data_IF_633074750322
#
_entry.id   IF_633074750322
#
_cell.length_a   1.000
_cell.length_b   1.000
_cell.length_c   1.000
_cell.angle_alpha   90.00
_cell.angle_beta   90.00
_cell.angle_gamma   90.00
#
_symmetry.space_group_name_H-M   'P 1'
#
loop_
_entity.id
_entity.type
_entity.pdbx_description
1 polymer ?
#
# COMPACT_ATOMS: atom_id res chain seq x y z
N UNK A 1 1.06 -15.16 13.28
CA UNK A 1 1.14 -13.40 13.11
C UNK A 1 1.57 -13.26 12.37
N UNK A 2 1.09 -12.25 12.00
CA UNK A 2 2.00 -11.78 10.35
C UNK A 2 3.30 -11.23 10.33
N UNK A 3 3.84 -10.98 9.08
CA UNK A 3 5.31 -10.92 9.21
C UNK A 3 5.20 -10.36 7.92
N UNK A 4 6.13 -9.38 8.10
CA UNK A 4 6.20 -8.05 6.49
C UNK A 4 7.69 -7.35 6.70
N UNK A 5 8.08 -7.05 5.63
CA UNK A 5 9.83 -7.42 5.49
C UNK A 5 10.23 -5.66 4.92
N UNK A 6 10.52 -4.70 6.39
CA UNK A 6 10.51 -3.63 6.07
C UNK A 6 11.32 -3.45 5.16
N UNK A 7 10.80 -2.29 3.61
CA UNK A 7 12.10 -2.14 2.75
C UNK A 7 12.44 -0.84 3.13
N UNK A 8 12.40 -0.57 3.60
CA UNK A 8 13.69 0.56 4.41
C UNK A 8 15.03 -0.06 5.49
N UNK A 9 15.12 -1.25 6.25
CA UNK A 9 15.79 -1.28 6.67
C UNK A 9 15.94 -3.22 6.43
N UNK A 10 15.36 -3.93 5.72
CA UNK A 10 15.41 -4.83 5.37
C UNK A 10 14.59 -5.85 6.26
N UNK A 11 14.80 -5.98 7.59
CA UNK A 11 13.85 -6.58 8.68
C UNK A 11 13.16 -7.23 8.42
N UNK A 12 12.87 -8.59 8.75
CA UNK A 12 11.62 -8.99 8.84
C UNK A 12 10.80 -8.80 10.12
N UNK A 13 9.84 -7.92 10.35
CA UNK A 13 9.52 -7.67 11.56
C UNK A 13 8.07 -8.03 11.82
N UNK A 14 7.54 -8.80 12.59
CA UNK A 14 6.59 -9.51 13.33
C UNK A 14 5.55 -8.36 13.62
N UNK A 15 3.87 -8.55 13.29
CA UNK A 15 3.18 -7.90 13.72
C UNK A 15 3.12 -6.53 14.70
N UNK A 16 3.60 -7.29 15.87
CA UNK A 16 3.32 -6.61 16.73
C UNK A 16 4.94 -5.83 17.00
N UNK A 17 5.50 -5.58 16.13
CA UNK A 17 6.39 -4.49 16.22
C UNK A 17 6.31 -3.64 14.90
N UNK A 18 5.35 -3.70 14.53
CA UNK A 18 4.52 -2.45 13.81
C UNK A 18 3.26 -2.19 14.25
N UNK A 19 3.01 -0.89 13.49
CA UNK A 19 1.87 0.07 13.70
C UNK A 19 1.14 -0.05 12.01
N UNK A 20 -0.27 -0.06 12.06
CA UNK A 20 -0.99 -0.48 10.73
C UNK A 20 -1.51 1.29 10.85
N UNK A 21 -1.33 1.53 9.39
CA UNK A 21 -1.90 2.90 9.06
C UNK A 21 -3.32 2.95 8.01
N UNK A 22 -3.94 1.86 7.77
CA UNK A 22 -4.85 1.77 7.13
C UNK A 22 -4.45 1.70 5.56
N UNK A 23 -5.78 2.61 5.08
CA UNK A 23 -5.57 2.37 3.19
C UNK A 23 -4.31 3.42 2.74
N UNK A 24 -3.43 2.48 2.01
CA UNK A 24 -2.24 3.42 1.01
C UNK A 24 -2.80 4.27 -0.09
N UNK A 25 -1.94 4.92 -0.30
CA UNK A 25 -2.19 5.80 -1.76
C UNK A 25 -3.12 6.99 -1.71
N UNK A 26 -3.43 7.51 -0.35
CA UNK A 26 -4.62 8.31 -0.11
C UNK A 26 -4.21 9.66 -0.77
N UNK A 27 -4.50 10.48 -0.79
CA UNK A 27 -4.15 11.96 -1.70
C UNK A 27 -4.59 12.63 -0.32
N UNK A 28 -3.56 13.70 0.11
CA UNK A 28 -3.93 14.63 1.37
C UNK A 28 -4.50 15.73 1.16
N UNK A 29 -6.21 16.41 1.27
CA UNK A 29 -6.53 17.31 0.70
C UNK A 29 -6.61 18.42 2.32
N UNK A 30 -6.40 19.69 1.94
CA UNK A 30 -6.51 20.48 2.87
C UNK A 30 -7.12 22.10 2.98
N UNK A 31 -7.33 22.70 3.48
CA UNK A 31 -8.24 23.99 3.82
C UNK A 31 -8.47 25.13 2.42
N UNK A 32 -7.75 24.43 1.43
CA UNK A 32 -8.55 24.71 -0.05
C UNK A 32 -9.25 24.15 -0.97
N UNK A 33 -9.64 22.95 -0.40
CA UNK A 33 -10.06 21.93 -1.32
C UNK A 33 -11.58 22.30 -0.75
N UNK A 34 -12.57 21.58 -2.13
CA UNK A 34 -13.66 21.68 -1.81
C UNK A 34 -14.66 20.72 -0.18
N UNK A 35 -15.50 21.16 0.04
CA UNK A 35 -16.33 20.18 1.18
C UNK A 35 -15.88 18.79 1.01
N UNK A 36 -16.72 18.76 -0.21
CA UNK A 36 -16.74 17.20 -0.21
C UNK A 36 -15.28 16.20 -0.23
N UNK A 37 -14.36 17.16 -1.44
CA UNK A 37 -12.98 16.33 -1.21
C UNK A 37 -12.58 16.12 0.24
N UNK A 38 -12.44 17.61 0.65
CA UNK A 38 -12.18 17.63 2.33
C UNK A 38 -13.34 16.11 3.22
N UNK A 39 -14.34 16.38 3.61
CA UNK A 39 -15.23 15.13 3.70
C UNK A 39 -14.35 13.96 3.63
N UNK A 40 -14.50 13.48 2.25
CA UNK A 40 -13.81 12.22 1.65
C UNK A 40 -12.47 11.86 2.33
N UNK A 41 -11.48 13.07 2.39
CA UNK A 41 -10.33 12.57 2.97
C UNK A 41 -10.49 12.41 4.44
N UNK A 42 -10.90 12.87 4.99
CA UNK A 42 -11.05 12.87 6.83
C UNK A 42 -11.71 11.53 6.81
N UNK A 43 -12.75 10.86 6.28
CA UNK A 43 -13.56 9.95 6.72
C UNK A 43 -13.64 8.80 5.80
N UNK A 44 -13.37 8.77 4.23
CA UNK A 44 -13.86 7.49 3.41
C UNK A 44 -12.29 7.11 3.19
N UNK A 45 -12.59 5.53 3.41
CA UNK A 45 -11.17 4.80 3.04
C UNK A 45 -12.15 3.75 2.35
N UNK A 46 -11.09 3.13 1.11
CA UNK A 46 -11.21 1.60 0.70
C UNK A 46 -11.06 0.66 1.65
N UNK A 47 -12.58 -0.32 1.73
CA UNK A 47 -11.98 -1.31 2.83
C UNK A 47 -12.70 -2.63 1.81
N UNK A 48 -11.75 -3.36 0.87
CA UNK A 48 -11.71 -4.38 0.18
C UNK A 48 -11.38 -5.76 0.79
N UNK A 49 -12.36 -6.44 1.13
CA UNK A 49 -12.76 -7.59 1.04
C UNK A 49 -11.92 -8.54 -0.20
N UNK A 50 -10.24 -8.45 -0.06
CA UNK A 50 -9.53 -9.18 -1.08
C UNK A 50 -8.27 -8.19 -0.72
N UNK A 51 -7.70 -8.48 -2.07
CA UNK A 51 -6.09 -7.72 -2.45
C UNK A 51 -6.58 -6.28 -2.11
N UNK A 52 -5.67 -5.56 -1.09
CA UNK A 52 -5.59 -4.02 -0.06
C UNK A 52 -4.30 -3.30 -0.10
N UNK A 53 -4.08 -2.49 -0.25
CA UNK A 53 -2.79 -2.13 -0.04
C UNK A 53 -2.86 -1.23 1.09
N UNK A 54 -1.85 -1.18 2.12
CA UNK A 54 -1.92 -0.48 3.42
C UNK A 54 -0.66 0.16 3.48
N UNK A 55 -0.90 1.08 4.40
CA UNK A 55 0.32 1.21 5.41
C UNK A 55 0.62 1.04 6.29
N UNK A 56 2.25 0.68 6.94
CA UNK A 56 2.59 0.09 7.72
C UNK A 56 3.91 1.15 8.26
N UNK A 57 3.62 1.06 9.60
CA UNK A 57 5.03 1.75 10.24
C UNK A 57 5.58 0.68 11.17
N UNK A 58 7.03 0.79 10.86
CA UNK A 58 8.50 -0.05 11.64
C UNK A 58 8.55 0.45 12.97
N UNK A 59 7.44 0.32 14.01
CA UNK A 59 7.41 1.36 14.88
C UNK A 59 8.72 1.16 16.02
N UNK A 60 8.65 -0.36 16.33
CA UNK A 60 9.74 -0.90 17.08
C UNK A 60 11.28 -1.58 16.44
N UNK A 61 11.52 -0.73 15.22
CA UNK A 61 12.40 -0.92 14.56
C UNK A 61 12.88 0.42 13.50
N UNK A 62 12.85 0.59 12.45
CA UNK A 62 13.35 1.98 12.03
C UNK A 62 12.37 3.62 12.12
N UNK A 63 11.74 2.97 12.18
CA UNK A 63 10.30 3.94 12.77
C UNK A 63 9.74 4.93 11.21
N UNK A 64 10.28 4.66 9.89
CA UNK A 64 9.86 4.62 8.72
C UNK A 64 8.25 3.77 8.51
N UNK A 65 7.77 4.82 7.81
CA UNK A 65 6.39 3.96 7.10
C UNK A 65 6.95 3.14 5.41
N UNK A 66 6.09 2.31 5.36
CA UNK A 66 6.30 1.37 4.64
C UNK A 66 5.23 1.41 4.09
N UNK A 67 4.59 0.12 2.87
CA UNK A 67 3.26 -0.43 1.86
C UNK A 67 3.34 -1.49 2.04
N UNK A 68 2.45 -2.41 2.42
CA UNK A 68 2.51 -3.62 2.06
C UNK A 68 1.16 -3.78 0.94
N UNK A 69 1.59 -5.04 0.42
CA UNK A 69 -0.01 -5.50 -0.48
C UNK A 69 -0.53 -6.88 -0.01
N UNK A 70 -1.78 -6.89 0.52
CA UNK A 70 -2.31 -7.77 1.37
C UNK A 70 -3.45 -8.84 1.25
N UNK A 71 -3.68 -9.28 1.34
CA UNK A 71 -5.82 -10.19 1.15
C UNK A 71 -6.24 -9.64 2.62
N UNK A 72 -6.78 -9.45 2.79
CA UNK A 72 -7.56 -8.84 3.73
C UNK A 72 -8.24 -9.59 4.55
N UNK A 73 -8.47 -11.18 3.48
CA UNK A 73 -9.81 -11.90 3.82
C UNK A 73 -8.92 -13.40 4.00
N UNK A 74 -7.40 -13.49 3.54
CA UNK A 74 -6.42 -14.44 4.01
C UNK A 74 -5.35 -14.44 4.85
N UNK A 75 -5.31 -13.20 4.93
CA UNK A 75 -4.05 -12.23 5.38
C UNK A 75 -2.65 -12.83 5.22
N UNK A 76 -2.85 -13.37 3.52
CA UNK A 76 -1.98 -13.38 2.58
C UNK A 76 -1.46 -12.29 2.27
N UNK A 77 0.22 -12.32 2.65
CA UNK A 77 1.01 -10.87 2.08
C UNK A 77 1.53 -11.18 0.74
N UNK A 78 1.07 -10.27 -0.42
CA UNK A 78 1.90 -10.08 -1.76
C UNK A 78 3.27 -10.06 -1.57
N UNK A 79 3.50 -8.53 -0.94
CA UNK A 79 4.59 -8.03 -0.78
C UNK A 79 4.85 -6.50 0.17
N UNK A 80 5.99 -6.37 0.56
CA UNK A 80 6.06 -4.92 0.77
C UNK A 80 7.06 -4.25 0.18
N UNK A 81 6.82 -2.61 0.37
CA UNK A 81 7.17 -1.62 -0.74
C UNK A 81 7.54 -0.31 -0.27
N UNK A 82 8.43 0.64 -0.90
CA UNK A 82 8.70 1.92 -0.03
C UNK A 82 7.28 3.20 -0.24
N UNK A 83 7.02 3.70 0.86
CA UNK A 83 5.90 4.74 0.57
C UNK A 83 6.23 5.44 -0.50
N UNK A 84 7.41 5.81 -0.90
CA UNK A 84 7.46 6.84 -2.18
C UNK A 84 6.75 6.66 -3.59
N UNK A 85 6.66 4.78 -3.85
CA UNK A 85 6.03 3.94 -4.83
C UNK A 85 4.65 4.84 -5.14
N UNK A 86 4.30 5.32 -5.94
CA UNK A 86 2.89 5.84 -6.11
C UNK A 86 1.79 4.30 -6.26
N UNK A 87 2.45 3.21 -6.82
CA UNK A 87 1.84 1.79 -7.12
C UNK A 87 2.79 0.72 -6.38
N UNK A 88 2.52 -0.34 -6.50
CA UNK A 88 3.12 -1.39 -6.20
C UNK A 88 4.30 -1.55 -7.59
N UNK A 89 5.39 -2.40 -6.85
CA UNK A 89 6.33 -2.61 -7.61
C UNK A 89 5.50 -3.77 -8.64
N UNK A 90 6.32 -4.06 -10.01
CA UNK A 90 5.24 -5.18 -10.94
C UNK A 90 5.88 -6.74 -10.30
N UNK A 91 6.78 -6.86 -9.73
CA UNK A 91 6.63 -8.15 -9.07
C UNK A 91 5.51 -8.30 -7.74
N UNK A 92 5.37 -7.47 -6.93
CA UNK A 92 4.11 -7.70 -6.30
C UNK A 92 2.75 -7.72 -7.63
N UNK A 93 2.57 -6.93 -8.25
CA UNK A 93 1.45 -6.60 -8.98
C UNK A 93 1.56 -8.65 -9.62
N UNK A 94 2.62 -8.59 -10.28
CA UNK A 94 2.65 -10.63 -10.37
C UNK A 94 2.55 -11.29 -9.69
N UNK A 95 2.56 -10.93 -8.67
CA UNK A 95 2.39 -11.96 -7.38
C UNK A 95 0.92 -12.02 -6.99
N UNK A 96 0.41 -11.08 -7.03
CA UNK A 96 -1.17 -10.67 -6.62
C UNK A 96 -1.91 -12.06 -7.57
N UNK A 97 -1.64 -11.24 -8.91
CA UNK A 97 -2.17 -11.97 -10.69
C UNK A 97 -1.98 -13.20 -10.44
N UNK A 98 -0.71 -13.55 -9.44
CA UNK A 98 -0.80 -15.38 -9.54
C UNK A 98 -1.53 -16.14 -8.39
N UNK A 99 -2.05 -15.31 -7.69
CA UNK A 99 -2.73 -16.14 -6.46
C UNK A 99 -4.41 -15.14 -6.79
N UNK A 100 -4.51 -14.36 -7.13
CA UNK A 100 -5.61 -13.92 -7.91
C UNK A 100 -6.23 -13.47 -9.08
N UNK A 101 -6.47 -13.98 -10.31
CA UNK A 101 -6.76 -13.73 -11.76
C UNK A 101 -6.76 -12.81 -11.92
N UNK A 102 -8.49 -12.46 -11.48
CA UNK A 102 -9.56 -11.57 -11.62
C UNK A 102 -9.04 -10.47 -11.34
N UNK A 103 -8.31 -10.20 -10.12
CA UNK A 103 -7.96 -8.91 -9.67
C UNK A 103 -6.89 -7.94 -10.74
N UNK A 104 -7.84 -6.61 -10.82
CA UNK A 104 -7.48 -5.62 -11.56
C UNK A 104 -7.48 -4.23 -10.53
N UNK A 105 -6.28 -4.14 -10.56
CA UNK A 105 -5.65 -2.57 -10.43
C UNK A 105 -6.53 -2.02 -10.87
N UNK A 106 -6.82 -0.36 -9.21
CA UNK A 106 -7.47 0.49 -9.49
C UNK A 106 -7.16 2.23 -10.18
N UNK A 107 -5.52 1.86 -10.77
CA UNK A 107 -4.85 2.79 -11.41
C UNK A 107 -4.74 2.45 -12.60
N UNK A 108 -4.45 3.53 -13.82
CA UNK A 108 -3.93 3.15 -15.23
C UNK A 108 -2.87 2.76 -14.66
N UNK A 109 -2.25 1.20 -15.90
CA UNK A 109 -0.80 0.89 -16.15
C UNK A 109 0.02 1.91 -17.04
N UNK A 110 0.71 2.84 -16.39
CA UNK A 110 1.77 3.55 -17.33
C UNK A 110 2.77 2.90 -18.14
N UNK A 111 2.85 2.66 -19.18
CA UNK A 111 3.57 1.81 -19.82
C UNK A 111 5.24 2.16 -19.57
N UNK A 112 6.42 1.45 -19.21
CA UNK A 112 7.67 2.21 -18.93
C UNK A 112 8.28 2.98 -19.60
N UNK A 113 7.82 3.08 -21.32
CA UNK A 113 8.43 4.07 -22.03
C UNK A 113 8.16 5.54 -21.67
N UNK A 114 7.32 5.90 -20.83
CA UNK A 114 6.66 7.15 -20.65
C UNK A 114 7.62 7.78 -19.00
N UNK A 115 8.03 6.65 -18.40
CA UNK A 115 9.10 7.55 -17.23
C UNK A 115 9.94 8.06 -17.74
N UNK A 116 10.61 7.61 -19.04
CA UNK A 116 12.32 8.85 -19.52
C UNK A 116 12.22 9.69 -20.27
N UNK A 117 10.93 10.54 -20.00
CA UNK A 117 10.74 12.19 -20.56
C UNK A 117 10.99 12.90 -19.41
N UNK A 118 12.00 13.50 -19.03
CA UNK A 118 12.33 14.56 -18.49
C UNK A 118 13.73 14.93 -18.24
#
# INVERSE_FOLDING_TARGET
>A
MLTLTCPCCGIRAEETELAPGGEAHLKRFGPGASDEDFESYLFARKNPKGVHFERWRHAYGCGKWFLAARCTATLEVFGTYKAQNPHPTPEIVAAIRAKRPDWTPDWTETSPAESLTE
#
